data_IF_335905623901
#
_entry.id   IF_335905623901
#
_cell.length_a   1.000
_cell.length_b   1.000
_cell.length_c   1.000
_cell.angle_alpha   90.00
_cell.angle_beta   90.00
_cell.angle_gamma   90.00
#
_symmetry.space_group_name_H-M   'P 1'
#
loop_
_entity.id
_entity.type
_entity.pdbx_description
1 polymer ?
#
# COMPACT_ATOMS: atom_id res chain seq x y z
N UNK A 1 -19.69 -0.23 -23.72
CA UNK A 1 -20.32 1.30 -22.92
C UNK A 1 -20.76 -0.01 -21.06
N UNK A 2 -19.23 0.02 -20.10
CA UNK A 2 -20.11 -0.26 -19.02
C UNK A 2 -21.15 -0.09 -18.50
N UNK A 3 -22.12 -0.98 -18.14
CA UNK A 3 -23.34 -0.27 -17.44
C UNK A 3 -22.97 0.43 -16.53
N UNK A 4 -24.16 0.80 -15.76
CA UNK A 4 -24.07 1.01 -14.64
C UNK A 4 -24.20 0.40 -13.29
N UNK A 5 -24.13 -0.86 -13.58
CA UNK A 5 -24.18 -1.78 -12.46
C UNK A 5 -22.71 -2.33 -12.44
N UNK A 6 -22.12 -2.74 -13.86
CA UNK A 6 -20.63 -3.03 -13.27
C UNK A 6 -20.11 -2.07 -12.99
N UNK A 7 -20.38 -0.92 -12.88
CA UNK A 7 -19.51 0.59 -12.30
C UNK A 7 -19.62 0.13 -11.13
N UNK A 8 -20.90 0.09 -10.26
CA UNK A 8 -21.20 0.09 -9.06
C UNK A 8 -20.46 -0.81 -8.69
N UNK A 9 -20.81 -2.51 -9.04
CA UNK A 9 -20.05 -3.31 -8.52
C UNK A 9 -18.25 -3.19 -8.28
N UNK A 10 -17.96 -2.76 -9.34
CA UNK A 10 -16.30 -2.80 -9.66
C UNK A 10 -15.92 -1.61 -8.15
N UNK A 11 -16.81 -0.72 -8.34
CA UNK A 11 -16.31 0.81 -6.60
C UNK A 11 -16.65 -0.28 -5.81
N UNK A 12 -17.66 -0.85 -5.31
CA UNK A 12 -17.84 -1.76 -3.76
C UNK A 12 -16.92 -2.63 -3.71
N UNK A 13 -16.34 -3.59 -4.79
CA UNK A 13 -16.13 -4.47 -4.96
C UNK A 13 -13.90 -3.60 -4.56
N UNK A 14 -13.88 -2.45 -5.49
CA UNK A 14 -12.22 -1.94 -4.79
C UNK A 14 -12.58 -1.14 -3.45
N UNK A 15 -14.08 -0.64 -2.78
CA UNK A 15 -13.83 -0.39 -1.35
C UNK A 15 -13.45 -1.52 -0.34
N UNK A 16 -14.09 -2.43 -0.76
CA UNK A 16 -14.02 -3.53 0.18
C UNK A 16 -12.77 -4.60 0.03
N UNK A 17 -12.26 -4.39 -1.01
CA UNK A 17 -10.23 -4.57 -1.25
C UNK A 17 -9.76 -4.28 -0.70
N UNK A 18 -9.69 -2.33 -0.41
CA UNK A 18 -9.06 -1.63 0.32
C UNK A 18 -9.04 -1.65 1.74
N UNK A 19 -10.40 -1.82 1.87
CA UNK A 19 -10.65 -2.03 3.67
C UNK A 19 -9.86 -3.01 4.49
N UNK A 20 -10.26 -4.07 3.29
CA UNK A 20 -9.34 -5.54 3.50
C UNK A 20 -8.19 -5.49 3.58
N UNK A 21 -7.18 -4.92 2.31
CA UNK A 21 -6.08 -4.97 2.68
C UNK A 21 -5.44 -3.98 3.33
N UNK A 22 -6.26 -2.50 3.42
CA UNK A 22 -5.96 -1.61 5.06
C UNK A 22 -5.58 -2.33 5.84
N UNK A 23 -6.55 -3.04 6.55
CA UNK A 23 -7.04 -3.93 7.74
C UNK A 23 -5.56 -4.71 8.30
N UNK A 24 -5.26 -5.72 7.04
CA UNK A 24 -4.45 -6.31 7.52
C UNK A 24 -2.63 -5.70 7.59
N UNK A 25 -2.72 -4.81 6.56
CA UNK A 25 -1.31 -4.32 6.60
C UNK A 25 -1.29 -3.06 7.72
N UNK A 26 -2.13 -3.02 8.36
CA UNK A 26 -2.44 -2.28 9.97
C UNK A 26 -2.28 -3.12 10.67
N UNK A 27 -2.96 -4.46 10.97
CA UNK A 27 -2.20 -5.66 11.88
C UNK A 27 -0.77 -6.57 11.89
N UNK A 28 -0.56 -6.73 10.45
CA UNK A 28 0.65 -7.56 10.00
C UNK A 28 1.78 -6.06 9.64
N UNK A 29 2.69 -6.61 10.45
CA UNK A 29 4.04 -5.98 10.09
C UNK A 29 4.23 -6.27 9.23
N UNK A 30 4.91 -5.82 7.59
CA UNK A 30 5.50 -5.97 6.58
C UNK A 30 6.91 -6.17 6.91
N UNK A 31 7.17 -5.93 8.14
CA UNK A 31 8.83 -6.25 8.20
C UNK A 31 9.44 -7.49 8.72
N UNK A 32 8.26 -7.64 9.60
CA UNK A 32 8.82 -8.64 10.17
C UNK A 32 7.74 -10.22 9.40
N UNK A 33 6.94 -9.88 8.88
CA UNK A 33 5.98 -10.90 8.53
C UNK A 33 6.11 -11.93 7.05
N UNK A 34 7.10 -13.00 7.28
CA UNK A 34 7.42 -14.17 5.95
C UNK A 34 6.38 -14.21 4.93
N UNK A 35 4.74 -13.50 5.29
CA UNK A 35 4.09 -13.60 4.35
C UNK A 35 4.14 -12.50 3.14
N UNK A 36 4.63 -11.14 3.86
CA UNK A 36 5.11 -10.04 3.00
C UNK A 36 6.25 -10.66 1.64
N UNK A 37 5.86 -10.93 0.56
CA UNK A 37 7.25 -11.38 -0.27
C UNK A 37 8.04 -10.07 -0.05
N UNK A 38 8.71 -10.35 -0.60
CA UNK A 38 10.10 -9.11 -1.21
C UNK A 38 9.94 -8.93 -2.32
N UNK A 39 9.73 -7.49 -2.73
CA UNK A 39 9.95 -6.95 -4.20
C UNK A 39 10.30 -7.62 -5.41
N UNK A 40 9.68 -8.28 -6.05
CA UNK A 40 10.44 -9.02 -7.23
C UNK A 40 11.14 -8.37 -7.93
N UNK A 41 10.55 -7.14 -8.29
CA UNK A 41 11.75 -6.54 -9.02
C UNK A 41 12.99 -6.42 -8.56
N UNK A 42 13.74 -5.49 -7.13
CA UNK A 42 14.41 -5.90 -6.29
C UNK A 42 15.13 -7.26 -6.26
N UNK A 43 14.59 -8.51 -6.17
CA UNK A 43 14.56 -9.51 -6.45
C UNK A 43 15.32 -10.17 -7.75
N UNK A 44 15.06 -9.59 -8.23
CA UNK A 44 15.61 -10.25 -9.81
C UNK A 44 16.65 -8.94 -10.36
N UNK A 45 16.50 -8.08 -10.48
CA UNK A 45 17.61 -7.19 -11.24
C UNK A 45 18.32 -6.16 -9.95
N UNK A 46 18.16 -6.28 -8.72
CA UNK A 46 18.51 -5.31 -7.83
C UNK A 46 18.37 -3.66 -7.76
N UNK A 47 17.11 -3.95 -8.75
CA UNK A 47 17.01 -2.00 -8.65
C UNK A 47 16.16 -1.87 -7.41
N UNK A 48 16.13 -0.75 -6.79
CA UNK A 48 15.04 -0.08 -6.13
C UNK A 48 14.02 0.79 -7.33
N UNK A 49 12.72 0.70 -7.44
CA UNK A 49 11.59 1.32 -7.99
C UNK A 49 11.08 2.03 -7.17
N UNK A 50 9.85 2.99 -7.21
CA UNK A 50 9.53 3.94 -6.50
C UNK A 50 8.83 3.44 -5.44
N UNK A 51 7.91 1.97 -5.81
CA UNK A 51 7.12 1.50 -5.05
C UNK A 51 7.94 0.55 -4.30
N UNK A 52 9.00 1.00 -4.01
CA UNK A 52 9.97 -0.07 -3.15
C UNK A 52 9.42 0.53 -1.57
N UNK A 53 9.37 -0.76 -1.07
CA UNK A 53 8.91 -0.37 0.46
C UNK A 53 7.62 0.25 1.43
N UNK A 54 7.00 0.86 -0.18
CA UNK A 54 5.61 0.80 0.18
C UNK A 54 4.37 0.18 1.01
N UNK A 55 4.42 -1.05 1.07
CA UNK A 55 3.84 -2.00 2.41
C UNK A 55 4.60 -1.47 3.68
N UNK A 56 5.70 -1.02 4.00
CA UNK A 56 6.40 -1.12 5.28
C UNK A 56 5.72 0.57 5.51
N UNK A 57 6.11 1.57 4.82
CA UNK A 57 5.57 2.77 5.02
C UNK A 57 4.08 2.89 4.74
N UNK A 58 3.44 2.27 3.89
CA UNK A 58 1.78 2.12 4.82
C UNK A 58 0.89 1.83 5.82
N UNK A 59 2.08 0.66 6.44
CA UNK A 59 2.11 0.41 7.47
C UNK A 59 2.13 1.32 8.75
N UNK A 60 3.39 2.38 8.46
CA UNK A 60 3.86 3.28 9.62
C UNK A 60 2.69 4.22 9.40
N UNK A 61 2.39 4.35 8.29
CA UNK A 61 1.21 5.69 7.94
C UNK A 61 0.13 5.42 8.77
N UNK A 62 -0.80 4.26 8.81
CA UNK A 62 -1.36 3.62 9.29
C UNK A 62 -1.55 3.68 10.78
N UNK A 63 -0.71 3.97 11.56
CA UNK A 63 -0.62 4.25 12.95
C UNK A 63 0.38 5.64 13.41
N UNK A 64 -0.02 6.55 12.38
CA UNK A 64 0.23 7.88 12.43
C UNK A 64 1.86 8.37 12.28
N UNK A 65 2.81 7.41 11.87
CA UNK A 65 3.96 7.28 11.72
C UNK A 65 5.06 7.77 10.85
N UNK A 66 4.51 9.31 10.60
CA UNK A 66 5.43 9.96 9.59
C UNK A 66 6.90 9.88 8.61
N UNK A 67 7.20 10.01 10.49
CA UNK A 67 8.69 10.05 10.12
C UNK A 67 9.32 8.14 9.81
N UNK A 68 8.88 7.69 10.36
CA UNK A 68 9.41 6.38 10.29
C UNK A 68 8.90 5.71 8.93
N UNK A 69 7.88 6.09 8.34
CA UNK A 69 7.08 5.87 7.13
C UNK A 69 7.94 6.48 5.62
N UNK A 70 8.91 7.10 6.15
CA UNK A 70 9.65 8.15 5.17
C UNK A 70 11.36 7.61 4.86
N UNK A 71 11.53 6.59 6.16
CA UNK A 71 12.54 5.70 6.15
C UNK A 71 12.32 4.85 5.17
N UNK A 72 11.63 4.08 4.61
CA UNK A 72 10.57 3.01 4.06
C UNK A 72 10.56 3.54 2.60
N UNK A 73 9.63 4.41 2.32
CA UNK A 73 9.32 5.23 0.82
C UNK A 73 8.57 6.63 1.43
N UNK A 74 9.48 7.51 1.00
CA UNK A 74 9.48 8.97 0.69
C UNK A 74 8.75 9.33 -0.47
N UNK A 75 8.50 8.61 -1.23
CA UNK A 75 7.56 8.88 -2.10
C UNK A 75 6.13 9.09 -1.95
N UNK A 76 5.77 7.84 -1.48
CA UNK A 76 4.26 7.14 -0.47
C UNK A 76 3.77 8.37 0.24
N UNK A 77 5.00 8.83 1.87
CA UNK A 77 4.38 9.95 2.39
C UNK A 77 4.11 10.95 1.54
N UNK A 78 4.73 11.35 0.58
CA UNK A 78 4.15 12.71 -0.37
C UNK A 78 3.05 12.53 -1.43
N UNK A 79 2.26 11.74 -1.36
CA UNK A 79 1.22 11.37 -1.81
C UNK A 79 -0.01 11.43 -0.94
N UNK A 80 0.45 11.12 0.70
CA UNK A 80 -0.62 11.85 1.50
C UNK A 80 -1.91 12.46 1.41
N UNK A 81 -1.19 13.86 0.33
CA UNK A 81 -2.20 14.67 0.26
C UNK A 81 -2.72 14.40 -0.66
N UNK A 82 -2.25 14.00 -1.83
CA UNK A 82 -3.52 13.42 -2.89
C UNK A 82 -4.73 11.92 -2.88
N UNK A 83 -4.09 11.05 -1.99
CA UNK A 83 -4.83 9.90 -1.29
C UNK A 83 -5.82 10.50 -0.12
N UNK A 84 -6.02 11.67 0.52
CA UNK A 84 -6.73 12.42 0.96
C UNK A 84 -7.78 13.20 0.55
N UNK A 85 -7.23 14.13 0.07
CA UNK A 85 -7.99 14.95 -1.12
C UNK A 85 -8.70 14.22 -2.11
#
# INVERSE_FOLDING_TARGET
MPNRFMRAAVLIFALVASGVGGTLIYKVNPAESAWFPPCPLRVLTGLYCPGCGSGRALHHLLHGEVMAASGFNLLMVMMLPVMVV
#
